data_IF_015736920551
#
_entry.id   IF_015736920551
#
_cell.length_a   1.000
_cell.length_b   1.000
_cell.length_c   1.000
_cell.angle_alpha   90.00
_cell.angle_beta   90.00
_cell.angle_gamma   90.00
#
_symmetry.space_group_name_H-M   'P 1'
#
loop_
_entity.id
_entity.type
_entity.pdbx_description
1 polymer ?
#
# COMPACT_ATOMS: atom_id res chain seq x y z
N UNK A 1 17.45 4.43 -8.58
CA UNK A 1 17.72 3.49 -7.45
C UNK A 1 17.85 4.44 -6.11
N UNK A 2 18.57 5.51 -6.27
CA UNK A 2 19.27 6.21 -4.96
C UNK A 2 18.30 6.96 -4.51
N UNK A 3 17.19 7.32 -4.94
CA UNK A 3 16.28 8.28 -4.41
C UNK A 3 14.75 7.81 -3.47
N UNK A 4 14.82 6.11 -3.93
CA UNK A 4 13.86 5.56 -2.91
C UNK A 4 14.74 5.37 -1.33
N UNK A 5 16.38 4.69 -1.11
CA UNK A 5 17.17 4.87 0.23
C UNK A 5 16.75 5.77 0.52
N UNK A 6 16.71 7.03 0.20
CA UNK A 6 16.86 8.72 0.82
C UNK A 6 15.69 8.72 1.58
N UNK A 7 14.47 8.54 0.42
CA UNK A 7 13.12 8.39 1.12
C UNK A 7 12.67 7.59 2.42
N UNK A 8 13.61 6.69 2.53
CA UNK A 8 13.01 5.68 3.38
C UNK A 8 13.32 5.84 4.68
N UNK A 9 14.60 6.63 4.85
CA UNK A 9 15.72 7.15 5.85
C UNK A 9 14.87 8.19 6.49
N UNK A 10 13.83 8.72 6.33
CA UNK A 10 12.75 9.86 6.52
C UNK A 10 11.61 9.13 7.00
N UNK A 11 11.17 7.71 7.15
CA UNK A 11 10.03 7.36 7.51
C UNK A 11 10.23 6.06 8.55
N UNK A 12 9.58 5.98 9.31
CA UNK A 12 9.94 4.74 10.52
C UNK A 12 9.25 3.63 10.50
N UNK A 13 10.12 2.73 10.83
CA UNK A 13 9.58 1.36 10.31
C UNK A 13 9.39 0.84 11.46
N UNK A 14 8.51 0.30 12.18
CA UNK A 14 8.13 -0.65 13.52
C UNK A 14 8.32 -1.31 13.38
N UNK A 15 8.18 -2.31 12.24
CA UNK A 15 7.79 -3.27 12.17
C UNK A 15 9.49 -3.89 12.07
N UNK A 16 10.78 -2.96 11.01
CA UNK A 16 12.21 -3.20 11.38
C UNK A 16 12.66 -2.74 12.87
N UNK A 17 12.41 -2.03 13.42
CA UNK A 17 12.83 -1.46 14.60
C UNK A 17 12.54 -2.52 15.81
N UNK A 18 11.12 -3.72 15.36
CA UNK A 18 11.14 -4.53 16.71
C UNK A 18 11.75 -5.51 16.21
N UNK A 19 12.15 -5.94 14.78
CA UNK A 19 13.10 -6.89 14.61
C UNK A 19 14.51 -6.36 15.56
N UNK A 20 14.97 -5.22 15.24
CA UNK A 20 15.88 -4.61 15.46
C UNK A 20 16.49 -5.06 17.06
N UNK A 21 15.54 -4.58 17.22
CA UNK A 21 14.82 -4.72 19.24
C UNK A 21 15.30 -6.26 19.37
N UNK A 22 14.80 -6.99 19.10
CA UNK A 22 14.57 -8.85 19.11
C UNK A 22 16.21 -9.08 19.15
N UNK A 23 16.52 -8.47 18.26
CA UNK A 23 17.77 -9.15 17.44
C UNK A 23 18.99 -8.75 19.23
N UNK A 24 19.02 -7.30 19.08
CA UNK A 24 19.76 -7.27 20.47
C UNK A 24 19.38 -7.88 21.47
N UNK A 25 18.51 -7.91 22.06
CA UNK A 25 17.75 -9.03 22.94
C UNK A 25 18.72 -10.58 22.80
N UNK A 26 18.40 -11.08 21.44
CA UNK A 26 19.30 -12.26 21.27
C UNK A 26 20.55 -12.12 21.78
N UNK A 27 21.37 -11.23 21.26
CA UNK A 27 22.80 -10.50 21.24
C UNK A 27 22.77 -10.89 22.73
N UNK A 28 22.61 -10.22 23.45
CA UNK A 28 22.54 -10.02 24.91
C UNK A 28 22.42 -11.73 25.82
N UNK A 29 21.37 -12.72 25.32
CA UNK A 29 20.97 -13.71 26.04
C UNK A 29 22.25 -14.29 25.03
N UNK A 30 22.34 -14.58 24.01
CA UNK A 30 23.55 -15.63 23.42
C UNK A 30 25.24 -15.23 24.23
N UNK A 31 25.58 -14.04 24.52
CA UNK A 31 26.52 -13.57 25.00
C UNK A 31 26.30 -13.67 26.70
N UNK A 32 25.23 -13.62 27.04
CA UNK A 32 25.42 -14.27 28.35
C UNK A 32 25.20 -15.73 29.02
N UNK A 33 24.67 -16.28 28.03
CA UNK A 33 24.96 -18.05 28.24
C UNK A 33 25.94 -18.39 27.52
N UNK A 34 27.13 -17.69 26.27
CA UNK A 34 28.05 -18.37 26.31
C UNK A 34 29.03 -18.08 27.71
N UNK A 35 29.16 -16.47 28.09
CA UNK A 35 29.68 -16.78 29.30
C UNK A 35 29.89 -17.83 30.32
N UNK A 36 28.77 -18.26 30.58
CA UNK A 36 28.49 -18.44 31.66
C UNK A 36 28.85 -20.71 31.42
N UNK A 37 28.50 -21.24 29.98
CA UNK A 37 28.87 -22.15 29.66
C UNK A 37 30.46 -22.34 28.76
N UNK A 38 31.40 -21.03 28.93
CA UNK A 38 32.72 -21.16 27.82
C UNK A 38 33.38 -19.97 28.77
N UNK A 39 33.66 -20.52 30.66
CA UNK A 39 34.20 -19.61 31.10
C UNK A 39 35.83 -19.15 31.21
N UNK A 40 36.48 -20.08 30.25
CA UNK A 40 38.06 -19.74 30.10
C UNK A 40 38.05 -19.63 28.59
N UNK A 41 37.12 -19.50 27.64
CA UNK A 41 37.08 -18.89 26.17
C UNK A 41 36.36 -17.76 25.90
N UNK A 42 35.83 -17.30 26.77
CA UNK A 42 34.92 -15.79 26.63
C UNK A 42 35.89 -14.45 26.53
N UNK A 43 35.95 -13.39 26.11
CA UNK A 43 36.69 -12.27 26.49
C UNK A 43 35.28 -11.53 26.87
N UNK A 44 35.25 -11.72 28.51
CA UNK A 44 34.61 -10.87 29.29
C UNK A 44 34.79 -9.14 29.20
N UNK A 45 35.66 -8.78 28.41
CA UNK A 45 35.43 -7.13 28.20
C UNK A 45 34.89 -7.02 27.14
N UNK A 46 34.97 -7.56 26.31
CA UNK A 46 34.37 -7.50 24.63
C UNK A 46 33.12 -7.98 24.90
N UNK A 47 32.58 -9.05 25.28
CA UNK A 47 30.74 -9.61 25.78
C UNK A 47 30.36 -8.91 26.56
N UNK A 48 30.57 -7.95 27.34
CA UNK A 48 30.62 -7.17 28.27
C UNK A 48 30.17 -5.82 27.69
N UNK A 49 31.10 -5.27 26.45
CA UNK A 49 30.82 -4.07 25.64
C UNK A 49 29.74 -4.13 24.95
N UNK A 50 30.12 -5.43 24.18
CA UNK A 50 28.44 -5.45 23.38
C UNK A 50 27.35 -6.08 23.73
N UNK A 51 27.55 -5.90 24.99
CA UNK A 51 25.93 -5.91 25.54
C UNK A 51 25.45 -4.61 26.24
N UNK A 52 26.45 -3.82 27.11
CA UNK A 52 26.16 -2.74 26.74
C UNK A 52 25.78 -1.72 25.91
N UNK A 53 26.11 -1.91 24.46
CA UNK A 53 25.66 -1.29 23.84
C UNK A 53 24.64 -1.89 23.42
N UNK A 54 24.32 -2.93 23.11
CA UNK A 54 22.87 -3.65 22.72
C UNK A 54 21.87 -3.42 23.54
N UNK A 55 22.14 -3.30 24.71
CA UNK A 55 21.37 -2.56 25.76
C UNK A 55 21.11 -1.10 25.81
N UNK A 56 21.65 -0.14 25.41
CA UNK A 56 22.02 1.23 24.61
C UNK A 56 20.99 1.43 23.32
N UNK A 57 20.83 0.37 22.34
CA UNK A 57 20.13 0.43 21.04
C UNK A 57 18.78 -0.10 21.69
N UNK A 58 18.59 -0.85 22.71
CA UNK A 58 17.11 -1.49 23.61
C UNK A 58 16.20 -0.07 23.85
N UNK A 59 16.82 0.54 24.63
CA UNK A 59 16.36 1.89 24.89
C UNK A 59 15.99 2.86 23.93
N UNK A 60 16.84 2.99 22.93
CA UNK A 60 16.36 4.10 21.95
C UNK A 60 15.74 3.74 21.33
N UNK A 61 15.15 2.14 20.49
CA UNK A 61 14.10 0.99 20.07
C UNK A 61 13.09 1.06 20.90
N UNK A 62 13.22 0.99 22.12
CA UNK A 62 11.76 1.29 22.87
C UNK A 62 11.21 2.54 22.99
N UNK A 63 12.43 3.96 23.28
CA UNK A 63 11.26 5.00 22.56
C UNK A 63 10.83 5.54 21.60
N UNK A 64 11.54 5.17 20.29
CA UNK A 64 10.69 4.54 18.81
C UNK A 64 9.08 4.21 18.85
N UNK A 65 9.24 2.79 19.64
CA UNK A 65 8.57 2.04 19.44
C UNK A 65 7.20 2.50 20.78
N UNK A 66 7.59 3.34 21.71
CA UNK A 66 6.65 3.98 22.27
C UNK A 66 5.56 5.37 21.63
N UNK A 67 6.71 5.37 20.43
CA UNK A 67 5.34 6.37 19.29
C UNK A 67 4.83 6.46 18.49
N UNK A 68 4.44 4.56 18.53
CA UNK A 68 3.64 3.83 17.61
C UNK A 68 2.52 4.11 17.47
N UNK A 69 1.59 4.66 16.16
CA UNK A 69 0.65 4.94 15.89
C UNK A 69 -0.24 3.31 16.26
N UNK A 70 -1.32 3.37 16.40
CA UNK A 70 -2.59 2.35 16.32
C UNK A 70 -2.54 1.98 15.02
N UNK A 71 -2.73 0.76 14.69
CA UNK A 71 -2.95 -0.06 13.65
C UNK A 71 -4.15 0.35 13.01
N UNK A 72 -4.09 0.99 11.71
CA UNK A 72 -5.14 1.04 10.53
C UNK A 72 -6.53 0.37 11.25
N UNK A 73 -7.30 0.46 10.91
CA UNK A 73 -8.93 0.31 11.17
C UNK A 73 -9.64 0.36 10.01
N UNK A 74 -9.20 -1.46 9.47
CA UNK A 74 -9.24 -1.64 7.87
C UNK A 74 -10.17 -3.20 8.00
N UNK A 75 -11.28 -3.09 7.77
CA UNK A 75 -12.09 -2.15 6.93
C UNK A 75 -13.05 -1.70 7.79
N UNK A 76 -13.37 -0.41 7.93
CA UNK A 76 -14.35 0.44 8.35
C UNK A 76 -15.14 -0.12 8.96
N UNK A 77 -15.70 -0.04 10.19
CA UNK A 77 -17.00 -0.99 10.76
C UNK A 77 -17.99 -0.22 10.83
N UNK A 78 -17.87 1.03 10.34
CA UNK A 78 -19.18 2.10 10.21
C UNK A 78 -19.25 2.15 9.24
N UNK A 79 -20.52 3.30 8.71
CA UNK A 79 -20.37 3.57 7.08
C UNK A 79 -19.34 4.60 7.65
N UNK A 80 -19.33 5.49 6.32
CA UNK A 80 -18.38 6.47 6.58
C UNK A 80 -19.13 7.51 6.04
N UNK A 81 -18.40 8.91 6.68
CA UNK A 81 -19.78 10.10 6.70
C UNK A 81 -18.90 11.46 6.46
N UNK A 82 -19.69 12.69 5.72
CA UNK A 82 -18.43 13.45 5.27
C UNK A 82 -18.37 14.40 6.76
N UNK A 83 -17.31 15.21 7.29
CA UNK A 83 -16.93 16.01 8.38
C UNK A 83 -16.67 16.91 7.63
N UNK A 84 -16.82 18.51 7.82
CA UNK A 84 -15.87 19.69 6.71
C UNK A 84 -15.88 20.74 8.02
N UNK A 85 -14.87 21.18 7.79
CA UNK A 85 -14.66 22.39 9.14
C UNK A 85 -13.63 23.23 8.79
N UNK A 86 -12.70 24.00 9.86
CA UNK A 86 -11.40 24.17 9.53
C UNK A 86 -10.83 23.40 10.57
N UNK A 87 -9.30 23.07 10.19
CA UNK A 87 -8.96 22.16 10.91
C UNK A 87 -8.21 23.04 12.33
N UNK A 88 -8.61 22.68 13.62
CA UNK A 88 -8.01 23.56 14.96
C UNK A 88 -6.63 22.63 15.31
N UNK A 89 -6.35 21.55 15.14
CA UNK A 89 -4.95 21.15 15.49
C UNK A 89 -4.75 20.00 14.50
N UNK A 90 -3.33 19.98 13.90
CA UNK A 90 -3.03 19.35 13.10
C UNK A 90 -1.35 18.58 12.91
N UNK A 91 -1.34 17.82 13.51
CA UNK A 91 0.25 16.58 13.24
C UNK A 91 0.09 15.53 12.52
N UNK A 92 1.56 15.17 11.79
CA UNK A 92 2.02 14.36 10.80
C UNK A 92 2.87 13.41 11.36
N UNK A 93 2.99 12.37 11.45
CA UNK A 93 4.02 11.64 11.88
C UNK A 93 4.08 10.34 10.50
N UNK A 94 5.20 10.81 9.84
CA UNK A 94 5.60 9.57 8.85
C UNK A 94 6.25 8.25 9.34
N UNK A 95 5.18 7.40 8.35
CA UNK A 95 5.48 6.00 8.91
C UNK A 95 5.31 5.02 7.63
N UNK A 96 6.08 3.88 8.08
CA UNK A 96 5.60 2.82 7.25
C UNK A 96 4.51 1.92 7.47
N UNK A 97 3.27 1.54 6.93
CA UNK A 97 2.61 1.10 6.92
C UNK A 97 2.00 -0.17 6.15
N UNK A 98 1.20 -0.80 6.39
CA UNK A 98 1.04 -2.28 5.40
C UNK A 98 -0.91 -2.07 5.23
N UNK A 99 -0.72 -2.21 3.94
CA UNK A 99 -2.12 -1.85 3.51
C UNK A 99 -2.15 -3.27 2.36
N UNK A 100 -2.23 -4.39 2.62
CA UNK A 100 -2.60 -5.58 2.01
C UNK A 100 -3.58 -6.07 2.47
N UNK A 101 -4.27 -7.36 1.61
CA UNK A 101 -5.26 -8.33 1.50
C UNK A 101 -5.01 -8.51 2.98
N UNK A 102 -4.30 -9.35 3.68
CA UNK A 102 -3.88 -9.64 4.97
C UNK A 102 -4.70 -8.07 6.34
N UNK A 103 -3.93 -7.05 5.62
CA UNK A 103 -4.86 -6.04 6.99
C UNK A 103 -6.54 -5.90 6.44
N UNK A 104 -6.83 -5.89 5.15
CA UNK A 104 -8.32 -5.75 4.97
C UNK A 104 -8.90 -6.76 4.99
N UNK A 105 -8.63 -8.13 5.07
CA UNK A 105 -9.31 -9.51 5.34
C UNK A 105 -8.53 -10.56 5.73
N UNK A 106 -8.07 -10.30 7.18
CA UNK A 106 -7.62 -11.15 8.07
C UNK A 106 -7.78 -12.55 7.52
N UNK A 107 -9.30 -12.94 7.79
CA UNK A 107 -10.11 -14.06 7.79
C UNK A 107 -9.87 -14.54 6.24
N UNK A 108 -10.05 -14.18 5.23
CA UNK A 108 -9.72 -14.45 3.85
C UNK A 108 -8.52 -14.49 3.58
N UNK A 109 -7.63 -13.75 4.24
CA UNK A 109 -6.06 -14.02 3.58
C UNK A 109 -5.69 -15.28 4.75
N UNK A 110 -6.11 -16.05 6.04
CA UNK A 110 -5.94 -17.03 6.45
C UNK A 110 -5.72 -18.09 6.15
N UNK A 111 -7.68 -17.93 5.56
CA UNK A 111 -7.68 -19.37 4.61
C UNK A 111 -7.11 -19.72 3.49
N UNK A 112 -6.75 -18.57 2.19
CA UNK A 112 -6.08 -18.57 1.60
C UNK A 112 -4.52 -18.89 1.29
N UNK A 113 -4.06 -18.45 2.63
CA UNK A 113 -2.53 -18.85 3.54
C UNK A 113 -2.43 -20.41 3.55
N UNK A 114 -3.70 -20.79 4.23
CA UNK A 114 -3.44 -22.16 4.52
C UNK A 114 -3.38 -22.79 3.36
N UNK A 115 -4.47 -22.61 2.40
CA UNK A 115 -4.59 -23.41 1.05
C UNK A 115 -3.36 -23.27 -0.41
N UNK A 116 -2.34 -22.02 0.18
CA UNK A 116 -1.10 -21.81 -0.23
C UNK A 116 -0.24 -22.35 0.32
N UNK A 117 -0.31 -22.77 0.89
CA UNK A 117 1.00 -23.24 2.25
C UNK A 117 0.50 -25.24 1.68
N UNK A 118 -0.40 -25.51 1.76
CA UNK A 118 -0.76 -26.99 1.04
C UNK A 118 -0.86 -27.55 -0.44
N UNK A 119 -1.07 -26.39 -1.19
CA UNK A 119 -0.22 -26.27 -2.89
C UNK A 119 0.77 -26.06 -2.62
N UNK A 120 1.74 -25.93 -1.99
CA UNK A 120 3.42 -25.30 -1.81
C UNK A 120 3.81 -26.55 -1.46
N UNK A 121 3.21 -27.68 -0.71
CA UNK A 121 3.69 -28.86 0.11
C UNK A 121 3.03 -29.86 -1.00
N UNK A 122 2.12 -29.86 -1.75
CA UNK A 122 2.18 -30.76 -2.76
C UNK A 122 3.02 -30.08 -4.15
N UNK A 123 3.13 -29.20 -4.77
CA UNK A 123 4.23 -28.88 -5.86
C UNK A 123 5.72 -29.36 -4.84
N UNK A 124 5.82 -29.23 -3.74
CA UNK A 124 7.57 -30.04 -3.21
C UNK A 124 7.53 -31.01 -3.61
N UNK A 125 6.02 -32.31 -3.05
CA UNK A 125 6.36 -33.81 -2.92
C UNK A 125 6.21 -33.66 -4.51
N UNK A 126 5.95 -33.30 -5.61
CA UNK A 126 6.12 -33.78 -6.77
C UNK A 126 6.96 -33.11 -7.76
N UNK A 127 8.34 -33.05 -6.63
CA UNK A 127 9.50 -32.34 -7.16
C UNK A 127 9.82 -30.73 -7.77
N UNK A 128 8.90 -29.91 -7.96
CA UNK A 128 8.40 -28.78 -8.15
C UNK A 128 8.56 -28.18 -7.35
N UNK A 129 10.47 -27.55 -7.10
CA UNK A 129 11.41 -26.92 -6.23
C UNK A 129 10.63 -25.61 -6.76
N UNK A 130 10.46 -24.80 -7.79
CA UNK A 130 10.39 -23.74 -8.77
C UNK A 130 8.97 -23.07 -8.13
N UNK A 131 7.94 -24.07 -8.59
CA UNK A 131 6.38 -23.55 -8.12
C UNK A 131 6.25 -23.24 -6.65
N UNK A 132 6.86 -24.04 -6.00
CA UNK A 132 6.82 -24.12 -4.63
C UNK A 132 7.60 -22.76 -3.71
N UNK A 133 8.69 -22.36 -4.44
CA UNK A 133 9.37 -21.04 -4.10
C UNK A 133 8.50 -20.29 -4.64
N UNK A 134 7.84 -20.26 -5.91
CA UNK A 134 6.68 -18.89 -5.95
C UNK A 134 5.81 -18.31 -5.46
N UNK A 135 5.11 -19.54 -5.03
CA UNK A 135 3.90 -19.72 -3.69
C UNK A 135 4.40 -19.46 -2.37
N UNK A 136 5.49 -19.00 -2.05
CA UNK A 136 5.94 -18.52 -0.60
C UNK A 136 6.67 -17.04 -1.06
N UNK A 137 6.40 -16.53 -1.87
CA UNK A 137 6.97 -15.15 -2.28
C UNK A 137 6.28 -14.19 -2.73
N UNK A 138 4.60 -14.55 -2.34
CA UNK A 138 3.14 -14.28 -2.59
C UNK A 138 3.53 -13.41 -0.79
N UNK A 139 4.03 -14.01 0.34
CA UNK A 139 4.28 -13.61 1.66
C UNK A 139 4.65 -12.31 1.84
N UNK A 140 5.48 -12.05 1.34
CA UNK A 140 6.25 -10.83 1.08
C UNK A 140 5.48 -9.32 1.55
N UNK A 141 5.49 -9.09 2.28
CA UNK A 141 4.04 -8.04 2.65
C UNK A 141 4.74 -7.04 2.53
N UNK A 142 3.74 -6.53 0.91
CA UNK A 142 4.31 -4.49 0.85
C UNK A 142 4.02 -3.56 1.89
N UNK A 143 5.28 -2.78 2.34
CA UNK A 143 5.18 -1.70 2.86
C UNK A 143 4.91 -0.32 2.12
N UNK A 144 3.77 0.67 2.50
CA UNK A 144 3.74 2.04 2.03
C UNK A 144 4.13 3.09 3.01
N UNK A 145 4.69 3.61 2.42
CA UNK A 145 4.65 4.89 3.07
C UNK A 145 3.67 5.99 2.92
N UNK A 146 3.52 5.93 4.35
CA UNK A 146 2.06 6.30 5.18
C UNK A 146 2.42 8.05 5.54
N UNK A 147 1.64 8.58 5.69
CA UNK A 147 1.11 9.55 7.04
C UNK A 147 0.31 9.69 7.93
N UNK A 148 0.71 8.99 9.32
CA UNK A 148 -0.20 8.86 10.55
C UNK A 148 -0.34 10.10 10.90
N UNK A 149 -1.56 10.63 10.46
CA UNK A 149 -1.88 12.03 11.19
C UNK A 149 -2.86 11.97 12.49
N UNK A 150 -2.95 13.34 13.13
CA UNK A 150 -3.65 13.76 14.28
C UNK A 150 -4.09 15.31 14.03
N UNK A 151 -5.66 14.90 14.66
CA UNK A 151 -5.64 16.71 14.92
C UNK A 151 -6.85 16.90 15.80
N UNK A 152 -8.08 18.15 15.00
CA UNK A 152 -8.93 18.18 15.94
C UNK A 152 -9.35 19.08 14.80
N UNK A 153 -10.65 18.75 14.42
CA UNK A 153 -11.76 19.45 13.77
C UNK A 153 -13.44 19.63 14.15
N UNK A 154 -13.69 20.93 14.38
CA UNK A 154 -14.71 21.46 14.88
C UNK A 154 -15.40 21.22 16.91
N UNK A 155 -13.92 20.81 17.58
CA UNK A 155 -14.07 20.51 18.25
C UNK A 155 -13.84 18.86 18.68
N UNK A 156 -13.65 18.20 17.73
CA UNK A 156 -13.39 16.74 17.88
C UNK A 156 -12.04 16.08 17.48
N UNK A 157 -11.83 15.80 18.10
CA UNK A 157 -10.08 14.85 17.69
C UNK A 157 -10.24 13.83 17.11
N UNK A 158 -9.54 13.70 15.89
CA UNK A 158 -9.42 12.74 14.72
C UNK A 158 -8.01 12.24 14.59
N UNK A 159 -8.10 10.96 13.80
CA UNK A 159 -6.69 10.09 13.46
C UNK A 159 -6.98 9.39 12.58
N UNK A 160 -5.80 9.32 11.90
CA UNK A 160 -5.85 8.53 10.45
C UNK A 160 -4.45 8.07 9.77
N UNK A 161 -4.30 7.10 9.06
CA UNK A 161 -3.55 6.64 7.88
C UNK A 161 -3.91 6.84 6.78
N UNK A 162 -3.02 7.77 6.30
CA UNK A 162 -3.29 8.64 4.89
C UNK A 162 -2.06 8.52 4.20
N UNK A 163 -2.19 8.55 3.00
CA UNK A 163 -0.71 8.80 1.71
C UNK A 163 -0.18 10.40 2.22
N UNK A 164 0.32 10.81 1.47
CA UNK A 164 1.23 12.16 1.61
C UNK A 164 0.35 12.92 1.46
N UNK A 165 0.08 14.23 2.70
CA UNK A 165 -0.66 15.48 3.00
C UNK A 165 -0.20 16.29 2.40
N UNK A 166 -0.31 17.95 2.53
CA UNK A 166 -0.22 19.53 2.58
C UNK A 166 -0.55 20.01 2.96
N UNK A 167 -1.85 19.24 3.93
CA UNK A 167 -2.98 19.85 5.09
C UNK A 167 -1.94 20.92 5.79
N UNK A 168 -2.41 21.70 6.47
CA UNK A 168 -2.05 22.53 7.35
C UNK A 168 -2.72 23.13 8.69
N UNK A 169 -2.70 23.69 9.67
CA UNK A 169 -3.39 24.07 10.45
C UNK A 169 -4.38 25.39 9.90
N UNK A 170 -5.78 25.90 10.16
CA UNK A 170 -6.59 26.86 9.41
C UNK A 170 -6.85 26.60 8.11
N UNK A 171 -6.89 25.16 7.58
CA UNK A 171 -7.43 24.91 6.41
C UNK A 171 -8.44 24.49 6.47
N UNK A 172 -9.84 25.01 5.37
CA UNK A 172 -10.61 24.19 5.37
C UNK A 172 -10.56 23.10 4.76
N UNK A 173 -11.11 21.75 5.12
CA UNK A 173 -11.15 20.94 4.46
C UNK A 173 -12.30 19.93 4.63
N UNK A 174 -12.76 18.77 3.87
CA UNK A 174 -13.55 17.56 3.74
C UNK A 174 -13.00 16.44 4.09
N UNK A 175 -12.91 15.75 5.31
CA UNK A 175 -13.07 14.40 5.25
C UNK A 175 -14.20 13.51 5.65
N UNK A 176 -13.61 12.35 4.56
CA UNK A 176 -14.47 10.92 4.74
C UNK A 176 -14.02 10.06 6.06
N UNK A 177 -15.00 10.18 7.39
CA UNK A 177 -14.60 9.92 8.48
C UNK A 177 -15.55 8.69 8.70
N UNK A 178 -15.12 7.82 9.83
CA UNK A 178 -15.70 7.26 10.96
C UNK A 178 -16.17 7.36 12.40
N UNK A 179 -17.00 7.46 12.84
CA UNK A 179 -17.24 7.70 14.52
C UNK A 179 -17.07 6.65 14.90
N UNK A 180 -16.08 6.73 16.06
CA UNK A 180 -15.18 6.05 17.20
C UNK A 180 -15.17 6.60 18.47
N UNK A 181 -16.40 6.69 19.23
CA UNK A 181 -16.67 7.46 20.61
C UNK A 181 -16.72 8.82 20.28
N UNK A 182 -15.65 9.08 20.99
CA UNK A 182 -15.28 10.62 21.17
C UNK A 182 -14.28 11.51 20.17
N UNK A 183 -13.84 10.25 19.02
CA UNK A 183 -13.42 11.05 17.98
C UNK A 183 -13.79 10.55 16.69
N UNK A 184 -12.62 10.55 15.33
CA UNK A 184 -12.95 10.05 14.04
C UNK A 184 -11.58 9.78 13.62
N UNK A 185 -11.93 8.46 13.15
CA UNK A 185 -11.04 7.82 12.32
C UNK A 185 -11.38 8.50 10.94
N UNK A 186 -10.23 8.85 10.02
CA UNK A 186 -10.04 9.51 9.49
C UNK A 186 -9.10 9.13 7.45
N UNK A 187 -10.21 8.50 6.77
CA UNK A 187 -9.78 7.44 5.85
C UNK A 187 -9.60 8.72 4.39
N UNK A 188 -9.69 9.55 4.96
CA UNK A 188 -9.16 11.25 3.24
C UNK A 188 -9.49 12.20 4.09
N UNK A 189 -8.79 12.64 3.49
CA UNK A 189 -8.76 14.43 3.54
C UNK A 189 -8.81 15.30 2.46
N UNK A 190 -9.52 16.35 2.14
CA UNK A 190 -9.79 16.85 1.07
C UNK A 190 -9.39 18.55 0.96
N UNK A 191 -8.87 19.18 0.48
CA UNK A 191 -8.68 20.44 0.34
C UNK A 191 -9.15 21.11 -0.94
N UNK A 192 -10.53 21.60 -0.32
CA UNK A 192 -11.33 21.85 -2.22
C UNK A 192 -10.79 23.42 -2.58
N UNK A 193 -9.93 24.03 -2.11
CA UNK A 193 -9.47 25.28 -2.47
C UNK A 193 -8.55 24.64 -3.37
N UNK A 194 -7.86 23.97 -2.94
CA UNK A 194 -6.38 23.84 -3.60
C UNK A 194 -6.73 22.05 -5.03
N UNK A 195 -8.05 21.48 -4.74
CA UNK A 195 -8.48 20.33 -5.40
C UNK A 195 -7.40 19.27 -4.82
N UNK A 196 -6.82 19.53 -3.72
CA UNK A 196 -5.97 18.01 -3.40
C UNK A 196 -6.81 17.09 -2.64
N UNK A 197 -6.38 15.81 -2.96
CA UNK A 197 -7.17 14.55 -1.64
C UNK A 197 -5.97 13.86 -1.18
N UNK A 198 -5.80 13.36 0.07
CA UNK A 198 -4.97 12.77 0.26
C UNK A 198 -5.79 11.64 0.96
N UNK A 199 -5.31 10.20 0.88
CA UNK A 199 -6.11 8.86 1.35
C UNK A 199 -5.26 8.35 1.76
N UNK A 200 -6.21 6.92 2.06
CA UNK A 200 -5.66 5.28 2.76
C UNK A 200 -5.43 5.23 1.49
N UNK A 201 -3.83 4.60 2.19
CA UNK A 201 -3.21 3.90 0.84
C UNK A 201 -3.98 3.05 0.06
N UNK A 202 -3.33 3.04 -1.28
CA UNK A 202 -4.17 2.33 -2.21
C UNK A 202 -5.42 2.45 -2.67
N UNK A 203 -6.65 2.97 -2.03
CA UNK A 203 -8.04 3.40 -2.49
C UNK A 203 -7.61 4.78 -3.62
N UNK A 204 -7.73 4.58 -4.42
CA UNK A 204 -7.60 5.62 -5.30
C UNK A 204 -8.46 4.89 -6.75
N UNK A 205 -8.77 4.27 -6.57
CA UNK A 205 -9.97 3.95 -7.57
C UNK A 205 -11.41 3.37 -7.53
N UNK A 206 -12.35 3.28 -7.58
CA UNK A 206 -13.75 2.68 -7.80
C UNK A 206 -13.29 1.73 -8.76
N UNK A 207 -14.22 0.58 -8.94
CA UNK A 207 -14.79 -0.45 -9.29
C UNK A 207 -14.44 -0.82 -10.82
N UNK A 208 -15.50 0.50 -11.69
CA UNK A 208 -15.68 0.54 -12.89
C UNK A 208 -14.27 1.25 -13.20
N UNK A 209 -13.56 2.25 -12.77
CA UNK A 209 -12.68 2.43 -13.03
C UNK A 209 -11.28 1.38 -12.86
N UNK A 210 -11.07 0.49 -12.06
CA UNK A 210 -10.32 -0.62 -12.42
C UNK A 210 -10.67 -1.45 -13.60
N UNK A 211 -12.01 -1.98 -14.07
CA UNK A 211 -11.98 -2.59 -14.85
C UNK A 211 -11.39 -2.17 -16.34
N UNK A 212 -11.85 -0.34 -16.29
CA UNK A 212 -11.42 0.46 -17.31
C UNK A 212 -10.15 0.18 -17.34
N UNK A 213 -9.17 0.44 -16.65
CA UNK A 213 -7.66 0.18 -16.78
C UNK A 213 -7.09 -1.27 -16.95
N UNK A 214 -8.03 -2.21 -16.35
CA UNK A 214 -7.50 -3.35 -17.37
C UNK A 214 -7.58 -3.99 -18.34
N UNK A 215 -9.00 -3.39 -19.04
CA UNK A 215 -9.67 -3.57 -20.31
C UNK A 215 -8.55 -2.75 -21.49
N UNK A 216 -8.41 -1.64 -20.67
CA UNK A 216 -7.57 -0.83 -21.86
C UNK A 216 -6.02 -0.94 -22.03
N UNK A 217 -5.44 -0.74 -20.96
CA UNK A 217 -4.27 -0.89 -20.66
C UNK A 217 -3.64 -2.89 -20.22
N UNK A 218 -4.19 -2.92 -19.14
CA UNK A 218 -4.39 -4.33 -18.41
C UNK A 218 -3.96 -5.81 -20.13
N UNK A 219 -4.47 -5.44 -20.68
CA UNK A 219 -5.21 -6.59 -21.79
C UNK A 219 -4.00 -6.14 -22.61
N UNK A 220 -4.04 -4.86 -23.49
CA UNK A 220 -3.09 -4.74 -24.75
C UNK A 220 -1.79 -5.12 -24.56
N UNK A 221 -1.33 -4.57 -23.04
CA UNK A 221 0.05 -4.78 -21.89
C UNK A 221 0.33 -6.31 -22.08
N UNK A 222 -0.86 -7.52 -21.75
CA UNK A 222 -0.37 -8.78 -21.90
C UNK A 222 -0.19 -8.98 -23.20
N UNK A 223 -1.44 -8.95 -24.09
CA UNK A 223 -1.49 -9.52 -25.57
C UNK A 223 -0.52 -9.00 -26.84
N UNK A 224 0.17 -8.00 -26.55
CA UNK A 224 1.36 -7.47 -27.54
C UNK A 224 2.73 -8.52 -27.46
N UNK A 225 3.07 -9.22 -26.70
CA UNK A 225 4.04 -9.95 -26.90
C UNK A 225 3.47 -10.87 -27.75
N UNK A 226 2.46 -11.56 -27.41
CA UNK A 226 1.67 -12.74 -28.13
C UNK A 226 1.83 -12.11 -29.77
N UNK A 227 1.20 -10.63 -29.59
CA UNK A 227 1.05 -10.18 -31.31
C UNK A 227 2.15 -10.15 -32.00
N UNK A 228 3.22 -9.60 -31.21
CA UNK A 228 4.48 -9.69 -31.90
C UNK A 228 5.06 -11.09 -32.16
N UNK A 229 4.92 -12.07 -31.34
CA UNK A 229 5.71 -13.14 -31.70
C UNK A 229 4.90 -14.02 -33.06
N UNK A 230 3.63 -13.56 -33.32
CA UNK A 230 2.83 -14.38 -34.56
C UNK A 230 3.26 -13.50 -35.52
N UNK A 231 3.33 -12.10 -35.24
CA UNK A 231 3.76 -11.60 -36.59
C UNK A 231 5.25 -11.91 -37.08
N UNK A 232 6.37 -12.52 -35.69
CA UNK A 232 7.57 -12.72 -36.26
C UNK A 232 7.71 -14.20 -36.75
N UNK A 233 6.42 -14.81 -36.35
CA UNK A 233 6.50 -16.37 -37.14
C UNK A 233 5.94 -16.28 -38.74
N UNK A 234 5.12 -15.31 -38.88
CA UNK A 234 4.86 -14.63 -40.57
C UNK A 234 5.88 -13.76 -40.99
N UNK A 235 6.50 -13.30 -40.47
CA UNK A 235 7.90 -13.22 -41.35
C UNK A 235 8.70 -14.04 -41.23
N UNK A 236 8.92 -14.95 -40.89
CA UNK A 236 9.67 -16.53 -41.01
C UNK A 236 8.99 -16.98 -42.49
N UNK A 237 8.05 -17.09 -42.74
CA UNK A 237 7.08 -17.72 -43.85
C UNK A 237 6.39 -18.88 -43.31
N UNK A 238 6.28 -18.63 -41.95
CA UNK A 238 5.20 -19.40 -41.20
C UNK A 238 3.84 -20.16 -41.90
N UNK A 239 3.06 -20.23 -42.48
CA UNK A 239 1.82 -20.29 -42.89
C UNK A 239 0.78 -19.99 -42.12
N UNK A 240 0.24 -19.04 -42.78
CA UNK A 240 -0.83 -18.11 -42.55
C UNK A 240 -2.00 -19.19 -41.45
N UNK A 241 -2.12 -20.04 -41.75
CA UNK A 241 -2.75 -21.49 -40.97
C UNK A 241 -2.63 -21.68 -39.86
N UNK A 242 -1.35 -21.82 -39.79
CA UNK A 242 -0.39 -22.16 -38.63
C UNK A 242 -0.46 -21.06 -37.60
N UNK A 243 -0.43 -19.98 -37.84
CA UNK A 243 -0.43 -19.08 -37.06
C UNK A 243 -1.63 -18.66 -36.78
N UNK A 244 -2.75 -18.56 -37.77
CA UNK A 244 -3.92 -18.41 -37.39
C UNK A 244 -4.63 -19.50 -35.97
N UNK A 245 -3.78 -20.62 -36.32
CA UNK A 245 -4.72 -21.54 -35.32
C UNK A 245 -4.13 -21.09 -34.50
N UNK A 246 -2.64 -20.86 -34.43
CA UNK A 246 -1.88 -20.37 -33.00
C UNK A 246 -2.40 -19.60 -31.99
N UNK A 247 -2.65 -18.37 -32.98
CA UNK A 247 -3.85 -17.17 -32.70
C UNK A 247 -4.81 -17.54 -31.85
N UNK A 248 -5.47 -18.24 -32.58
CA UNK A 248 -6.80 -18.48 -32.28
C UNK A 248 -6.92 -19.57 -30.79
N UNK A 249 -5.98 -20.52 -30.36
CA UNK A 249 -5.65 -21.07 -29.16
C UNK A 249 -5.51 -20.41 -27.81
N UNK A 250 -4.23 -19.42 -28.30
CA UNK A 250 -3.82 -18.26 -27.48
C UNK A 250 -5.16 -17.21 -27.17
N UNK A 251 -6.26 -17.19 -27.86
CA UNK A 251 -7.22 -16.04 -27.91
C UNK A 251 -8.23 -17.18 -27.04
N UNK A 252 -8.41 -18.66 -27.38
CA UNK A 252 -9.09 -19.32 -26.60
C UNK A 252 -8.68 -19.45 -24.99
N UNK A 253 -7.47 -19.34 -24.13
CA UNK A 253 -7.13 -19.34 -23.40
C UNK A 253 -7.19 -18.08 -22.72
N UNK A 254 -6.68 -17.01 -23.13
CA UNK A 254 -6.84 -15.72 -22.84
C UNK A 254 -7.76 -14.60 -22.30
N UNK A 255 -8.88 -14.77 -23.27
CA UNK A 255 -10.16 -14.13 -23.50
C UNK A 255 -10.80 -14.53 -22.00
N UNK A 256 -10.93 -15.80 -21.64
CA UNK A 256 -11.88 -16.60 -20.32
C UNK A 256 -11.59 -16.20 -19.20
N UNK A 257 -9.70 -16.59 -19.00
CA UNK A 257 -9.01 -15.59 -18.13
C UNK A 257 -9.50 -14.13 -17.99
N UNK A 258 -9.59 -13.05 -18.99
CA UNK A 258 -9.46 -12.02 -18.57
C UNK A 258 -11.07 -11.65 -18.10
N UNK A 259 -12.17 -12.28 -18.77
CA UNK A 259 -13.34 -12.69 -18.56
C UNK A 259 -13.79 -12.80 -16.82
N UNK A 260 -13.20 -13.80 -16.68
CA UNK A 260 -13.29 -14.54 -15.33
C UNK A 260 -12.45 -13.51 -14.19
N UNK A 261 -11.80 -12.60 -14.32
CA UNK A 261 -10.97 -11.68 -13.92
C UNK A 261 -11.57 -10.32 -13.87
N UNK A 262 -13.07 -9.41 -14.81
CA UNK A 262 -13.35 -8.86 -15.02
C UNK A 262 -14.55 -9.68 -13.70
N UNK A 263 -15.12 -10.69 -14.07
CA UNK A 263 -16.29 -11.48 -13.33
C UNK A 263 -15.60 -11.52 -11.43
N UNK A 264 -14.60 -11.39 -11.13
CA UNK A 264 -14.14 -11.86 -9.84
C UNK A 264 -14.46 -9.77 -9.54
N UNK A 265 -13.89 -9.42 -10.20
CA UNK A 265 -14.03 -7.85 -10.02
C UNK A 265 -15.61 -7.59 -9.50
N UNK A 266 -16.16 -7.31 -10.64
CA UNK A 266 -17.72 -7.42 -10.02
C UNK A 266 -18.12 -7.83 -8.59
N UNK A 267 -17.75 -9.43 -8.62
CA UNK A 267 -18.67 -10.00 -7.55
C UNK A 267 -17.95 -10.17 -6.55
N UNK A 268 -16.82 -10.02 -6.36
CA UNK A 268 -15.79 -10.47 -5.15
C UNK A 268 -14.86 -8.94 -5.19
N UNK A 269 -15.85 -8.14 -4.78
CA UNK A 269 -14.59 -6.62 -5.01
C UNK A 269 -13.95 -7.04 -4.49
N UNK A 270 -12.94 -6.45 -4.45
CA UNK A 270 -11.39 -6.21 -3.24
C UNK A 270 -11.97 -5.13 -1.95
N UNK A 271 -11.99 -5.61 -0.94
CA UNK A 271 -11.74 -4.61 0.19
C UNK A 271 -11.92 -3.02 0.10
N UNK A 272 -9.91 -3.00 -0.33
CA UNK A 272 -9.44 -1.58 -0.75
C UNK A 272 -10.40 -0.91 -1.91
N UNK A 273 -11.04 -1.88 -2.84
CA UNK A 273 -11.88 -0.52 -4.18
C UNK A 273 -13.00 -0.57 -2.99
N UNK A 274 -13.72 -1.46 -2.36
CA UNK A 274 -15.19 -0.78 -1.48
C UNK A 274 -14.88 0.28 -0.58
N UNK A 275 -13.92 -0.04 -0.33
CA UNK A 275 -13.12 1.02 0.62
C UNK A 275 -12.90 2.67 0.34
N UNK A 276 -12.53 2.60 -1.16
CA UNK A 276 -12.02 3.90 -1.87
C UNK A 276 -13.77 4.38 -2.30
N UNK A 277 -14.84 3.41 -3.03
CA UNK A 277 -16.21 3.82 -3.03
C UNK A 277 -17.09 4.49 -2.33
N UNK A 278 -16.29 3.92 -1.01
CA UNK A 278 -17.16 4.80 0.05
C UNK A 278 -17.06 5.68 0.66
N UNK A 279 -15.45 5.83 0.52
CA UNK A 279 -14.77 7.04 0.69
C UNK A 279 -15.13 8.53 -0.54
N UNK A 280 -15.32 7.64 -1.97
CA UNK A 280 -15.96 8.63 -2.55
C UNK A 280 -17.40 9.38 -2.58
N UNK A 281 -18.04 8.53 -2.23
CA UNK A 281 -19.41 8.39 -1.64
C UNK A 281 -19.81 9.26 -0.25
N UNK A 282 -18.98 9.04 0.61
CA UNK A 282 -18.69 10.08 1.43
C UNK A 282 -18.02 11.66 1.10
N UNK A 283 -17.67 11.68 0.31
CA UNK A 283 -17.11 12.85 -0.16
C UNK A 283 -18.12 13.70 -0.82
N UNK A 284 -19.04 12.66 -1.58
CA UNK A 284 -20.12 13.23 -2.24
C UNK A 284 -19.62 13.42 -3.75
N UNK A 285 -18.87 12.37 -4.54
CA UNK A 285 -18.13 12.17 -5.98
C UNK A 285 -20.12 11.70 -6.52
N UNK A 286 -19.96 12.14 -7.85
CA UNK A 286 -21.52 11.46 -8.14
C UNK A 286 -21.60 10.18 -8.59
N UNK A 287 -20.47 9.66 -9.12
CA UNK A 287 -20.30 8.28 -9.36
C UNK A 287 -18.57 7.50 -8.64
N UNK A 288 -18.79 7.43 -7.53
CA UNK A 288 -17.85 6.44 -7.00
C UNK A 288 -17.17 5.56 -7.31
N UNK A 289 -17.96 4.61 -8.29
CA UNK A 289 -17.52 3.41 -9.09
C UNK A 289 -16.49 3.60 -10.81
N UNK A 290 -16.60 5.35 -10.54
CA UNK A 290 -16.03 5.35 -11.72
C UNK A 290 -14.75 6.52 -11.77
N UNK A 291 -14.62 6.82 -10.64
CA UNK A 291 -13.80 7.58 -10.02
C UNK A 291 -12.65 7.00 -10.47
N UNK A 292 -11.51 7.77 -10.91
CA UNK A 292 -9.97 7.36 -10.78
C UNK A 292 -8.97 8.54 -10.65
N UNK A 293 -8.27 8.62 -9.31
CA UNK A 293 -8.18 9.73 -9.12
C UNK A 293 -6.08 10.04 -9.63
N UNK A 294 -5.77 8.73 -10.14
CA UNK A 294 -4.48 8.65 -10.93
C UNK A 294 -4.90 9.15 -12.50
N UNK A 295 -5.84 9.30 -13.04
CA UNK A 295 -6.14 9.51 -14.43
C UNK A 295 -6.62 11.13 -14.05
N UNK A 296 -7.59 11.54 -12.93
CA UNK A 296 -7.44 12.82 -12.95
C UNK A 296 -6.16 14.06 -12.53
N UNK A 297 -5.65 13.47 -11.20
CA UNK A 297 -3.93 13.98 -11.64
C UNK A 297 -3.31 13.84 -12.75
N UNK A 298 -3.48 13.22 -13.89
CA UNK A 298 -2.56 12.95 -14.80
C UNK A 298 -3.22 13.90 -15.67
N UNK A 299 -4.32 14.65 -15.44
CA UNK A 299 -5.29 15.38 -16.78
C UNK A 299 -4.61 16.51 -16.24
N UNK A 300 -4.64 17.06 -14.56
CA UNK A 300 -4.19 18.15 -14.36
C UNK A 300 -3.10 18.55 -14.60
N UNK A 301 -2.08 17.85 -13.93
CA UNK A 301 -1.15 18.28 -14.69
C UNK A 301 -0.60 18.37 -15.95
N UNK A 302 -1.15 17.78 -16.72
CA UNK A 302 -1.11 18.30 -18.02
C UNK A 302 -1.61 19.72 -18.49
N UNK A 303 -3.02 19.94 -17.91
CA UNK A 303 -3.21 21.35 -17.98
C UNK A 303 -2.54 22.22 -17.35
N UNK A 304 -1.67 22.26 -15.82
CA UNK A 304 -1.29 23.40 -15.16
C UNK A 304 0.48 23.45 -15.71
N UNK A 305 0.77 22.77 -16.90
CA UNK A 305 1.98 23.46 -17.32
C UNK A 305 1.66 25.14 -17.90
N UNK A 306 0.75 26.07 -17.76
CA UNK A 306 0.28 26.99 -18.16
C UNK A 306 0.21 27.68 -16.87
N UNK A 307 -0.10 27.38 -15.81
CA UNK A 307 -0.26 28.37 -14.62
C UNK A 307 0.55 27.84 -13.49
N UNK A 308 1.40 28.79 -13.06
CA UNK A 308 2.47 28.63 -12.45
C UNK A 308 2.62 28.90 -11.04
N UNK A 309 1.74 29.67 -10.56
CA UNK A 309 1.23 31.05 -9.84
C UNK A 309 0.89 30.98 -8.58
N UNK A 310 -0.01 29.51 -8.19
CA UNK A 310 -1.24 29.45 -6.97
C UNK A 310 -0.33 28.81 -5.95
N UNK A 311 0.74 28.62 -5.92
CA UNK A 311 0.98 27.37 -4.94
C UNK A 311 2.14 27.80 -3.99
N UNK A 312 2.02 28.95 -3.03
CA UNK A 312 3.21 29.32 -2.49
C UNK A 312 3.48 28.39 -1.10
N UNK A 313 4.68 27.80 -1.24
CA UNK A 313 5.39 26.79 -0.26
C UNK A 313 4.51 25.57 -0.20
N UNK A 314 3.55 25.27 -0.65
CA UNK A 314 3.15 24.23 -0.41
C UNK A 314 3.44 22.76 -1.77
N UNK A 315 3.81 21.38 -0.92
CA UNK A 315 3.99 20.26 -2.23
C UNK A 315 2.42 20.17 -2.42
N UNK A 316 2.40 20.49 -4.02
CA UNK A 316 1.40 19.57 -4.58
C UNK A 316 1.50 18.41 -5.54
N UNK A 317 0.35 17.61 -5.46
CA UNK A 317 0.46 16.53 -6.24
C UNK A 317 1.50 16.26 -7.62
N UNK A 318 2.19 15.33 -8.06
CA UNK A 318 2.96 15.15 -8.79
C UNK A 318 2.76 13.80 -9.57
N UNK A 319 3.31 13.48 -10.62
CA UNK A 319 3.24 12.00 -10.97
C UNK A 319 3.91 11.07 -10.03
N UNK A 320 5.02 11.61 -9.27
CA UNK A 320 5.43 10.33 -8.07
C UNK A 320 4.93 10.16 -7.24
N UNK A 321 4.04 11.81 -6.76
CA UNK A 321 3.56 12.06 -5.50
C UNK A 321 2.00 10.96 -5.87
N UNK A 322 1.42 10.77 -6.58
CA UNK A 322 0.72 9.21 -6.58
C UNK A 322 0.62 8.36 -6.60
N UNK A 323 1.71 7.34 -6.14
CA UNK A 323 2.02 6.72 -5.72
C UNK A 323 2.38 6.29 -4.21
N UNK A 324 2.29 8.01 -3.40
CA UNK A 324 1.88 8.01 -1.84
C UNK A 324 0.78 8.61 -1.58
N UNK A 325 -0.55 8.16 -2.53
CA UNK A 325 -1.80 7.96 -2.48
C UNK A 325 -2.57 9.54 -2.06
N UNK A 326 -1.55 10.73 -2.70
CA UNK A 326 -1.94 12.38 -3.09
C UNK A 326 -2.20 12.80 -4.38
N UNK A 327 -3.16 13.26 -4.62
CA UNK A 327 -3.94 13.17 -5.90
C UNK A 327 -4.76 15.03 -5.81
N UNK A 328 -4.92 14.89 -7.13
CA UNK A 328 -6.10 16.11 -7.53
C UNK A 328 -6.83 15.42 -7.72
N UNK A 329 -8.43 16.44 -7.51
CA UNK A 329 -9.70 15.79 -7.79
C UNK A 329 -10.73 17.01 -8.75
#
# INVERSE_FOLDING_TARGET
>A
MTDNRKASEEFIDFDETRRKKSHCETIIEVNNKWMVEHPGESDPIKDSRENVQAAAEISEFEAILATEPPPPELPPRQPLFKVSGVLEEFSVQKVIGYFTEREYDPEAFAHKDASDQVGSLILAMVGNAAGSAVTGQSKIRQNDLCNFVRGKINGVPFYGWLGKTNVQVDDYVEMAVMGQGDCYVVYAIALPKLRTISMTPRCHRGREAEIRVLTTRGFPAFYSPFLIFFLIMLFKGVEWRDTAIGAAIGAGVLLPALLATIYKIRNKTSPVILLAEDIFAALGFADPKKVDLRKLTRRRLKQEVTDTSTSAGREMPSRRSTLRYFHYY
#
